data_IF_602209741424
#
_entry.id   IF_602209741424
#
_cell.length_a   1.000
_cell.length_b   1.000
_cell.length_c   1.000
_cell.angle_alpha   90.00
_cell.angle_beta   90.00
_cell.angle_gamma   90.00
#
_symmetry.space_group_name_H-M   'P 1'
#
loop_
_entity.id
_entity.type
_entity.pdbx_description
1 polymer ?
#
# COMPACT_ATOMS: atom_id res chain seq x y z
N UNK A 1 29.81 39.69 -21.79
CA UNK A 1 28.39 39.02 -22.17
C UNK A 1 28.63 37.98 -23.06
N UNK A 2 29.16 36.97 -22.67
CA UNK A 2 29.11 35.62 -23.05
C UNK A 2 28.26 34.80 -22.52
N UNK A 3 27.11 34.75 -23.22
CA UNK A 3 25.72 33.74 -23.13
C UNK A 3 26.53 32.17 -22.94
N UNK A 4 26.67 32.06 -22.34
CA UNK A 4 26.79 30.37 -21.80
C UNK A 4 25.51 29.66 -22.12
N UNK A 5 25.64 28.84 -23.45
CA UNK A 5 25.08 28.00 -24.52
C UNK A 5 24.47 27.09 -23.06
N UNK A 6 23.36 26.82 -22.89
CA UNK A 6 22.82 25.63 -22.05
C UNK A 6 23.08 24.28 -22.77
N UNK A 7 23.86 24.11 -22.22
CA UNK A 7 24.28 22.40 -22.59
C UNK A 7 23.16 21.43 -21.85
N UNK A 8 22.27 21.07 -22.36
CA UNK A 8 21.54 20.22 -21.41
C UNK A 8 22.22 19.27 -20.76
N UNK A 9 21.08 18.95 -19.85
CA UNK A 9 21.85 17.71 -18.17
C UNK A 9 22.73 16.82 -19.26
N UNK A 10 23.86 17.42 -18.11
CA UNK A 10 25.21 15.67 -18.44
C UNK A 10 24.70 14.77 -18.31
N UNK A 11 25.04 13.50 -18.28
CA UNK A 11 24.98 11.93 -18.20
C UNK A 11 25.37 11.75 -16.75
N UNK A 12 25.74 12.63 -16.72
CA UNK A 12 26.51 12.37 -14.80
C UNK A 12 25.46 12.72 -14.24
N UNK A 13 24.31 13.71 -14.57
CA UNK A 13 23.21 14.33 -14.02
C UNK A 13 22.28 13.95 -12.80
N UNK A 14 22.67 12.13 -12.94
CA UNK A 14 21.59 11.01 -12.77
C UNK A 14 21.88 9.63 -12.22
N UNK A 15 23.44 9.96 -11.46
CA UNK A 15 24.01 8.67 -11.12
C UNK A 15 23.47 7.88 -9.89
N UNK A 16 22.53 8.66 -9.28
CA UNK A 16 22.02 8.08 -7.91
C UNK A 16 20.67 8.02 -8.38
N UNK A 17 19.94 8.52 -8.98
CA UNK A 17 18.21 7.89 -9.42
C UNK A 17 18.32 6.66 -9.57
N UNK A 18 17.04 6.05 -8.54
CA UNK A 18 15.68 6.15 -8.40
C UNK A 18 15.98 6.89 -6.76
N UNK A 19 16.94 6.33 -6.40
CA UNK A 19 16.95 6.58 -5.05
C UNK A 19 17.73 8.50 -4.29
N UNK A 20 18.31 8.68 -4.84
CA UNK A 20 18.34 9.90 -4.58
C UNK A 20 18.54 11.25 -5.88
N UNK A 21 18.02 12.46 -5.75
CA UNK A 21 18.09 13.37 -6.77
C UNK A 21 19.72 14.34 -6.83
N UNK A 22 20.26 13.97 -5.47
CA UNK A 22 21.37 14.52 -5.25
C UNK A 22 22.43 13.78 -5.69
N UNK A 23 23.33 14.43 -6.76
CA UNK A 23 24.73 14.29 -7.49
C UNK A 23 25.98 14.20 -6.42
N UNK A 24 26.07 15.21 -5.81
CA UNK A 24 27.14 15.44 -5.21
C UNK A 24 27.21 14.99 -3.68
N UNK A 25 26.14 14.35 -3.13
CA UNK A 25 26.39 13.54 -1.89
C UNK A 25 26.02 12.25 -2.43
N UNK A 26 26.80 11.49 -1.74
CA UNK A 26 26.40 9.96 -2.27
C UNK A 26 25.02 9.60 -1.22
N UNK A 27 24.13 8.77 -1.72
CA UNK A 27 23.03 7.68 -0.95
C UNK A 27 23.55 7.13 0.29
N UNK A 28 24.59 6.39 0.40
CA UNK A 28 25.45 6.25 2.04
C UNK A 28 25.64 7.14 2.91
N UNK A 29 25.07 8.45 2.62
CA UNK A 29 25.24 9.45 3.68
C UNK A 29 23.90 10.53 3.71
N UNK A 30 23.62 10.42 2.75
CA UNK A 30 22.27 11.45 2.93
C UNK A 30 21.58 11.00 1.13
N UNK A 31 20.14 10.99 1.39
CA UNK A 31 19.29 10.70 0.05
C UNK A 31 18.42 12.39 -0.27
N UNK A 32 18.44 12.66 -1.05
CA UNK A 32 17.35 13.97 -1.27
C UNK A 32 16.34 13.38 -2.26
N UNK A 33 14.76 13.21 -1.71
CA UNK A 33 14.04 12.97 -2.84
C UNK A 33 12.97 13.91 -3.05
N UNK A 34 12.14 14.17 -3.81
CA UNK A 34 10.53 14.99 -3.92
C UNK A 34 10.08 14.79 -2.83
N UNK A 35 9.44 15.72 -2.24
CA UNK A 35 8.38 16.29 -1.31
C UNK A 35 7.29 16.65 -1.78
N UNK A 36 5.97 15.86 -1.37
CA UNK A 36 4.89 15.99 -1.43
C UNK A 36 3.89 17.14 -0.68
N UNK A 37 4.26 17.04 0.96
CA UNK A 37 3.45 17.94 1.72
C UNK A 37 4.60 18.46 2.59
N UNK A 38 4.84 19.58 3.12
CA UNK A 38 5.76 20.13 3.95
C UNK A 38 4.33 20.03 5.37
N UNK A 39 5.17 19.47 6.08
CA UNK A 39 4.82 18.99 7.57
C UNK A 39 4.56 20.47 8.10
N UNK A 40 3.53 20.60 8.91
CA UNK A 40 2.97 21.81 9.30
C UNK A 40 2.51 21.25 10.96
N UNK A 41 2.91 20.30 11.71
CA UNK A 41 3.10 19.76 13.20
C UNK A 41 4.70 19.55 13.17
N UNK A 42 4.98 20.83 14.14
CA UNK A 42 6.20 20.42 15.17
C UNK A 42 7.30 21.22 14.50
N UNK A 43 7.99 22.03 14.71
CA UNK A 43 9.15 22.29 14.41
C UNK A 43 11.19 21.62 13.75
N UNK A 44 10.85 20.72 12.71
CA UNK A 44 11.57 20.21 12.63
C UNK A 44 12.13 20.71 11.11
N UNK A 45 13.33 20.42 11.01
CA UNK A 45 13.83 20.38 9.91
C UNK A 45 12.75 19.93 8.32
N UNK A 46 12.46 18.95 8.34
CA UNK A 46 11.10 19.07 7.40
C UNK A 46 10.30 19.76 7.16
N UNK A 47 10.20 20.92 7.67
CA UNK A 47 9.40 21.94 7.50
C UNK A 47 9.91 23.36 6.95
N UNK A 48 11.42 22.99 6.96
CA UNK A 48 12.15 24.25 6.11
C UNK A 48 11.91 24.33 4.22
N UNK A 49 11.47 23.33 3.50
CA UNK A 49 11.74 23.01 2.90
C UNK A 49 10.29 22.64 2.05
N UNK A 50 10.01 22.77 0.94
CA UNK A 50 8.38 22.93 0.16
C UNK A 50 8.36 21.08 -0.59
N UNK A 51 9.82 21.25 -1.48
CA UNK A 51 9.86 20.47 -2.76
C UNK A 51 11.06 19.30 -2.36
N UNK A 52 11.74 19.06 -1.33
CA UNK A 52 12.86 18.44 -0.97
C UNK A 52 13.04 18.15 0.63
N UNK A 53 13.07 15.96 0.56
CA UNK A 53 13.00 16.03 1.34
C UNK A 53 14.08 15.22 1.92
N UNK A 54 15.41 15.71 2.89
CA UNK A 54 16.29 15.36 3.24
C UNK A 54 16.17 13.71 4.00
N UNK A 55 16.72 12.49 3.79
CA UNK A 55 16.24 11.64 4.42
C UNK A 55 17.61 10.63 4.91
N UNK A 56 18.00 10.14 5.58
CA UNK A 56 18.66 9.28 6.33
C UNK A 56 19.23 8.62 4.89
N UNK A 57 21.08 7.77 5.36
CA UNK A 57 21.54 6.94 4.53
C UNK A 57 20.57 5.92 3.83
N UNK A 58 21.24 5.34 2.63
CA UNK A 58 20.21 4.00 2.05
C UNK A 58 20.62 2.55 3.19
N UNK A 59 21.32 2.87 4.10
CA UNK A 59 21.90 1.79 4.93
C UNK A 59 20.77 1.34 6.23
N UNK A 60 19.88 2.24 6.43
CA UNK A 60 18.96 2.05 7.22
C UNK A 60 17.39 1.74 6.56
N UNK A 61 17.24 2.29 5.27
CA UNK A 61 15.97 2.44 4.38
C UNK A 61 16.25 2.87 3.12
N UNK A 62 15.99 1.96 2.26
CA UNK A 62 16.02 2.19 0.76
C UNK A 62 15.42 3.13 0.45
N UNK A 63 14.85 4.35 -0.03
CA UNK A 63 13.90 4.89 -0.35
C UNK A 63 14.02 4.91 -2.04
N UNK A 64 12.80 4.60 -2.85
CA UNK A 64 12.55 5.08 -4.39
C UNK A 64 12.01 6.19 -4.99
N UNK A 65 12.01 7.06 -5.52
CA UNK A 65 11.34 7.54 -6.41
C UNK A 65 10.83 7.04 -7.83
N UNK A 66 9.79 6.62 -8.16
CA UNK A 66 9.45 6.50 -9.59
C UNK A 66 8.24 7.33 -10.37
N UNK A 67 8.49 8.01 -11.30
CA UNK A 67 7.73 8.85 -12.34
C UNK A 67 6.40 7.90 -13.05
N UNK A 68 5.42 8.02 -12.99
CA UNK A 68 4.81 6.92 -13.36
C UNK A 68 4.65 7.35 -15.19
N UNK A 69 4.11 9.04 -15.42
CA UNK A 69 3.75 9.79 -16.60
C UNK A 69 5.25 9.64 -17.32
N UNK A 70 4.95 9.17 -18.45
CA UNK A 70 5.83 9.13 -19.86
C UNK A 70 5.07 9.80 -20.92
N UNK A 71 3.78 10.48 -21.04
CA UNK A 71 2.82 10.47 -21.93
C UNK A 71 2.06 11.64 -21.47
N UNK A 72 1.67 12.31 -22.91
CA UNK A 72 0.84 13.89 -22.75
C UNK A 72 -0.56 13.38 -22.31
N UNK A 73 -0.96 12.73 -21.64
CA UNK A 73 -2.12 13.11 -21.18
C UNK A 73 -1.57 13.73 -19.54
N UNK A 74 -0.37 14.55 -19.45
CA UNK A 74 0.32 15.74 -18.68
C UNK A 74 0.07 17.08 -19.86
N UNK A 75 -0.40 16.78 -21.11
CA UNK A 75 -0.39 18.06 -21.50
C UNK A 75 -1.93 17.78 -22.49
N UNK A 76 -3.20 16.93 -22.36
CA UNK A 76 -4.09 17.56 -21.48
C UNK A 76 -4.08 17.93 -19.93
N UNK A 77 -3.83 19.10 -20.53
CA UNK A 77 -3.60 20.33 -19.53
C UNK A 77 -4.87 19.37 -18.28
N UNK A 78 -4.19 18.91 -17.05
CA UNK A 78 -5.26 19.00 -15.89
C UNK A 78 -4.82 20.14 -15.48
N UNK A 79 -6.09 20.85 -15.41
CA UNK A 79 -5.92 22.35 -15.42
C UNK A 79 -5.81 22.80 -13.98
N UNK A 80 -4.90 23.04 -13.97
CA UNK A 80 -3.97 23.19 -12.29
C UNK A 80 -4.69 24.16 -11.45
N UNK A 81 -5.92 24.88 -12.02
CA UNK A 81 -6.74 25.50 -11.09
C UNK A 81 -8.18 24.51 -10.73
N UNK A 82 -8.44 23.15 -11.31
CA UNK A 82 -9.47 22.29 -11.21
C UNK A 82 -9.46 21.18 -10.42
N UNK A 83 -10.44 21.28 -9.76
CA UNK A 83 -10.53 19.52 -8.88
C UNK A 83 -10.38 18.64 -10.00
N UNK A 84 -9.47 17.46 -9.64
CA UNK A 84 -9.76 15.97 -10.38
C UNK A 84 -9.60 14.77 -9.54
N UNK A 85 -10.75 13.81 -10.18
CA UNK A 85 -10.92 12.70 -9.39
C UNK A 85 -10.06 11.89 -9.74
N UNK A 86 -9.62 11.13 -8.47
CA UNK A 86 -9.00 9.68 -8.50
C UNK A 86 -9.70 8.30 -8.17
N UNK A 87 -9.84 7.49 -9.07
CA UNK A 87 -10.84 6.36 -9.03
C UNK A 87 -9.72 5.28 -8.52
N UNK A 88 -9.83 4.38 -7.24
CA UNK A 88 -9.81 3.35 -6.97
C UNK A 88 -10.09 2.55 -6.48
N UNK A 89 -10.20 1.07 -7.54
CA UNK A 89 -10.95 -0.32 -7.40
C UNK A 89 -10.49 -0.87 -6.19
N UNK A 90 -11.01 -0.77 -5.04
CA UNK A 90 -10.42 -1.91 -4.01
C UNK A 90 -11.27 -3.25 -4.17
N UNK A 91 -10.25 -4.45 -4.04
CA UNK A 91 -11.07 -5.81 -4.16
C UNK A 91 -10.02 -6.79 -3.35
N UNK A 92 -11.36 -7.18 -1.99
CA UNK A 92 -10.91 -7.60 -0.93
C UNK A 92 -10.64 -9.15 -0.93
N UNK A 93 -9.89 -9.27 -1.97
CA UNK A 93 -9.32 -10.13 -2.07
C UNK A 93 -8.65 -10.35 -1.10
N UNK A 94 -8.36 -12.35 -0.70
CA UNK A 94 -9.43 -13.08 -0.55
C UNK A 94 -10.57 -13.22 0.02
N UNK A 95 -11.99 -13.86 -0.47
CA UNK A 95 -12.79 -13.51 0.53
C UNK A 95 -13.19 -14.99 1.38
N UNK A 96 -12.47 -15.92 1.72
CA UNK A 96 -12.43 -16.98 2.21
C UNK A 96 -10.76 -17.03 2.76
N UNK A 97 -10.33 -16.97 3.85
CA UNK A 97 -9.43 -17.82 4.27
C UNK A 97 -9.47 -18.86 5.15
N UNK A 98 -9.06 -19.79 4.89
CA UNK A 98 -8.69 -21.19 5.33
C UNK A 98 -7.81 -21.02 7.15
N UNK A 99 -8.51 -21.77 7.96
CA UNK A 99 -7.75 -21.89 8.96
C UNK A 99 -6.44 -22.70 8.93
N UNK A 100 -6.39 -23.42 8.18
CA UNK A 100 -5.34 -24.64 7.41
C UNK A 100 -4.51 -23.29 6.68
N UNK A 101 -4.63 -22.38 6.32
CA UNK A 101 -3.77 -21.40 5.33
C UNK A 101 -2.46 -20.85 6.81
N UNK A 102 -2.72 -20.87 8.28
CA UNK A 102 -2.19 -20.82 8.67
C UNK A 102 -1.22 -22.38 9.60
N UNK A 103 0.28 -21.88 9.67
CA UNK A 103 0.79 -23.55 9.90
C UNK A 103 2.17 -22.81 10.79
N UNK A 104 1.97 -23.92 12.24
CA UNK A 104 2.99 -23.98 12.97
C UNK A 104 4.53 -24.35 11.97
N UNK A 105 5.29 -23.11 12.18
CA UNK A 105 6.67 -23.38 11.35
C UNK A 105 7.57 -24.03 12.20
N UNK A 106 7.28 -23.14 13.14
CA UNK A 106 8.65 -23.52 14.29
C UNK A 106 7.86 -23.49 16.07
N UNK A 107 7.95 -24.64 16.72
CA UNK A 107 7.53 -24.69 17.76
C UNK A 107 8.06 -24.06 18.51
N UNK A 108 7.97 -23.32 20.22
CA UNK A 108 8.50 -22.72 21.22
C UNK A 108 9.13 -23.65 21.60
N UNK A 109 10.39 -23.26 22.02
CA UNK A 109 11.45 -23.86 22.17
C UNK A 109 12.23 -23.23 23.88
N UNK A 110 13.05 -23.44 24.66
CA UNK A 110 13.88 -23.20 25.27
C UNK A 110 15.40 -23.10 25.00
N UNK A 111 16.17 -22.01 25.53
CA UNK A 111 17.71 -21.77 25.05
C UNK A 111 18.44 -22.04 26.32
N UNK A 112 18.84 -22.92 27.17
CA UNK A 112 19.02 -22.81 28.42
C UNK A 112 17.60 -23.29 29.38
N UNK A 113 18.36 -22.12 30.78
CA UNK A 113 17.10 -22.47 31.67
C UNK A 113 16.57 -21.31 31.79
N UNK A 114 16.84 -20.25 31.18
CA UNK A 114 15.70 -18.73 31.27
C UNK A 114 15.40 -18.20 30.07
N UNK A 115 15.85 -18.77 28.92
CA UNK A 115 15.58 -18.19 27.95
C UNK A 115 14.26 -18.67 27.01
N UNK A 116 13.17 -18.24 26.60
CA UNK A 116 12.63 -19.02 25.87
C UNK A 116 12.78 -18.65 24.15
N UNK A 117 12.61 -19.35 23.09
CA UNK A 117 12.66 -19.20 21.81
C UNK A 117 11.09 -19.26 21.46
N UNK A 118 10.97 -18.15 20.50
CA UNK A 118 9.41 -17.50 20.12
C UNK A 118 9.07 -18.87 19.12
N UNK A 119 7.52 -19.31 18.93
CA UNK A 119 7.19 -20.07 18.19
C UNK A 119 6.93 -19.20 16.96
N UNK A 120 6.89 -19.49 16.04
CA UNK A 120 6.32 -19.11 14.71
C UNK A 120 5.40 -19.87 13.48
N UNK A 121 4.88 -19.10 13.14
CA UNK A 121 3.67 -19.49 11.96
C UNK A 121 4.07 -18.94 10.69
N UNK A 122 3.72 -19.76 9.76
CA UNK A 122 3.82 -19.49 7.96
C UNK A 122 2.35 -19.44 7.68
N UNK A 123 2.38 -18.84 6.42
CA UNK A 123 1.16 -18.61 6.09
C UNK A 123 1.12 -19.94 4.55
N UNK A 124 0.15 -20.11 3.95
CA UNK A 124 -0.45 -20.80 2.97
C UNK A 124 -1.37 -20.15 2.62
N UNK A 125 -1.17 -19.29 1.14
CA UNK A 125 -2.71 -19.54 0.20
C UNK A 125 -3.07 -20.10 -0.40
N UNK A 126 -4.31 -20.75 0.36
CA UNK A 126 -5.12 -21.99 0.18
C UNK A 126 -5.85 -21.51 -0.53
N UNK A 127 -6.42 -19.36 -0.53
CA UNK A 127 -7.26 -19.18 -1.40
C UNK A 127 -7.11 -19.05 -2.56
N UNK A 128 -5.92 -19.78 -3.21
CA UNK A 128 -5.11 -19.39 -4.81
C UNK A 128 -5.87 -20.88 -5.03
N UNK A 129 -6.31 -22.10 -4.62
CA UNK A 129 -6.55 -23.36 -4.86
C UNK A 129 -7.78 -23.07 -5.14
N UNK A 130 -8.18 -23.52 -6.62
CA UNK A 130 -9.21 -23.96 -6.97
C UNK A 130 -10.18 -24.75 -7.56
N UNK A 131 -11.15 -25.42 -7.79
CA UNK A 131 -11.44 -26.89 -7.98
C UNK A 131 -10.76 -27.31 -9.05
N UNK A 132 -10.09 -27.01 -9.63
CA UNK A 132 -9.83 -26.83 -11.11
C UNK A 132 -7.80 -26.96 -11.33
N UNK A 133 -7.28 -26.89 -9.99
CA UNK A 133 -5.94 -26.14 -9.31
C UNK A 133 -5.56 -25.00 -9.52
N UNK A 134 -4.25 -24.69 -9.57
CA UNK A 134 -4.04 -23.13 -8.97
C UNK A 134 -4.80 -21.77 -9.74
N UNK A 135 -5.34 -21.39 -9.56
CA UNK A 135 -6.21 -19.77 -10.18
C UNK A 135 -5.14 -19.27 -11.12
N UNK A 136 -5.12 -18.61 -11.93
CA UNK A 136 -4.11 -17.93 -12.70
C UNK A 136 -4.86 -16.52 -12.57
N UNK A 137 -3.51 -15.73 -12.79
CA UNK A 137 -4.02 -14.23 -13.17
C UNK A 137 -4.63 -13.83 -14.42
N UNK A 138 -4.55 -14.41 -15.23
CA UNK A 138 -5.69 -14.26 -16.90
C UNK A 138 -6.78 -14.62 -16.44
N UNK A 139 -7.16 -15.84 -15.28
CA UNK A 139 -8.83 -16.05 -14.91
C UNK A 139 -8.87 -15.25 -14.18
N UNK A 140 -8.59 -14.70 -12.99
CA UNK A 140 -8.53 -13.75 -12.11
C UNK A 140 -9.23 -12.37 -12.86
N UNK A 141 -8.37 -12.16 -13.69
CA UNK A 141 -8.76 -10.66 -14.80
C UNK A 141 -9.84 -11.05 -15.51
N UNK A 142 -10.05 -12.26 -16.03
CA UNK A 142 -11.47 -12.62 -16.67
C UNK A 142 -12.51 -12.14 -16.38
N UNK A 143 -12.69 -13.70 -14.95
CA UNK A 143 -13.85 -13.72 -14.29
C UNK A 143 -13.41 -12.78 -13.13
N UNK A 144 -12.98 -11.95 -12.46
CA UNK A 144 -13.61 -10.68 -11.82
C UNK A 144 -12.94 -9.66 -12.15
N UNK A 145 -11.87 -9.25 -12.49
CA UNK A 145 -11.31 -7.54 -12.20
C UNK A 145 -11.82 -6.95 -13.63
N UNK A 146 -12.00 -7.62 -14.83
CA UNK A 146 -12.49 -6.99 -15.88
C UNK A 146 -13.70 -6.79 -16.02
N UNK A 147 -14.70 -7.75 -15.05
CA UNK A 147 -16.18 -7.13 -15.21
C UNK A 147 -16.28 -6.28 -13.68
N UNK A 148 -15.50 -6.25 -12.98
CA UNK A 148 -15.79 -4.94 -12.11
C UNK A 148 -14.93 -3.93 -12.32
N UNK A 149 -14.09 -3.44 -13.66
CA UNK A 149 -13.53 -2.38 -14.25
C UNK A 149 -15.08 -1.93 -14.78
N UNK A 150 -15.68 -2.81 -15.40
CA UNK A 150 -16.86 -2.65 -16.60
C UNK A 150 -17.93 -2.19 -15.52
N UNK A 151 -18.34 -2.80 -14.22
CA UNK A 151 -19.28 -2.34 -13.35
C UNK A 151 -18.98 -0.94 -12.84
N UNK A 152 -17.51 -0.50 -12.80
CA UNK A 152 -17.06 0.51 -11.55
C UNK A 152 -17.14 1.98 -12.96
N UNK A 153 -16.75 1.23 -14.06
CA UNK A 153 -16.89 2.50 -15.61
C UNK A 153 -18.38 2.80 -15.42
N UNK A 154 -19.58 1.86 -15.18
CA UNK A 154 -21.20 1.86 -15.36
C UNK A 154 -21.20 3.07 -14.40
N UNK A 155 -20.71 2.61 -13.02
CA UNK A 155 -21.20 3.21 -12.12
C UNK A 155 -20.28 4.83 -11.30
N UNK A 156 -19.07 4.72 -12.19
CA UNK A 156 -18.50 6.20 -12.11
C UNK A 156 -18.18 7.01 -13.16
N UNK A 157 -18.59 6.48 -14.27
CA UNK A 157 -18.68 7.20 -15.19
C UNK A 157 -17.02 7.12 -16.65
N UNK A 158 -16.18 6.73 -15.44
CA UNK A 158 -14.72 6.60 -16.17
C UNK A 158 -13.98 5.18 -15.20
N UNK A 159 -13.22 4.67 -16.45
CA UNK A 159 -12.36 3.82 -15.99
C UNK A 159 -11.51 3.50 -14.60
N UNK A 160 -11.13 2.88 -13.51
CA UNK A 160 -10.28 3.06 -12.26
C UNK A 160 -8.98 3.38 -12.29
N UNK A 161 -8.81 4.34 -12.06
CA UNK A 161 -7.25 5.04 -12.38
C UNK A 161 -6.22 3.91 -11.65
N UNK A 162 -6.72 3.46 -10.22
CA UNK A 162 -5.79 2.09 -10.11
C UNK A 162 -6.67 0.96 -9.00
N UNK A 163 -5.81 -0.56 -9.30
CA UNK A 163 -6.41 -1.58 -8.29
C UNK A 163 -5.67 -1.63 -7.22
N UNK A 164 -6.52 -2.10 -6.00
CA UNK A 164 -5.45 -2.21 -5.17
C UNK A 164 -6.51 -3.59 -4.33
N UNK A 165 -5.15 -4.39 -3.90
CA UNK A 165 -5.59 -5.25 -3.23
C UNK A 165 -4.82 -6.09 -1.67
N UNK A 166 -5.70 -6.18 -0.72
CA UNK A 166 -4.66 -6.80 0.42
C UNK A 166 -3.32 -7.31 0.77
N UNK A 167 -2.43 -7.39 1.85
CA UNK A 167 -1.64 -8.47 2.03
C UNK A 167 -1.75 -9.91 1.64
N UNK A 168 -0.64 -9.96 1.12
CA UNK A 168 -0.67 -11.20 0.59
C UNK A 168 -1.83 -12.17 0.23
N UNK A 169 -2.60 -10.79 -1.00
CA UNK A 169 -3.44 -11.51 -1.39
C UNK A 169 -3.13 -12.49 -3.20
N UNK A 170 -2.14 -12.45 -3.18
CA UNK A 170 -1.74 -12.94 -4.13
C UNK A 170 -0.31 -13.63 -4.47
N UNK A 171 -0.06 -14.78 -4.88
CA UNK A 171 1.71 -14.62 -5.25
C UNK A 171 2.24 -13.93 -6.31
N UNK A 172 3.59 -13.80 -6.33
CA UNK A 172 4.50 -13.10 -7.42
C UNK A 172 3.50 -13.41 -8.73
N UNK A 173 3.87 -15.13 -9.40
CA UNK A 173 3.56 -15.16 -10.76
C UNK A 173 1.99 -14.71 -10.83
N UNK A 174 1.31 -15.04 -9.96
CA UNK A 174 -0.23 -14.99 -10.32
C UNK A 174 -0.36 -12.91 -10.41
N UNK A 175 0.10 -12.72 -9.79
CA UNK A 175 0.48 -10.83 -9.68
C UNK A 175 0.65 -10.87 -11.34
N UNK A 176 1.87 -10.87 -11.58
CA UNK A 176 2.52 -10.70 -13.14
C UNK A 176 1.32 -11.05 -14.20
N UNK A 177 0.85 -12.69 -14.42
CA UNK A 177 -0.43 -12.70 -15.00
C UNK A 177 -1.49 -11.67 -14.93
N UNK A 178 -1.84 -11.54 -14.21
CA UNK A 178 -2.96 -10.54 -13.55
C UNK A 178 -2.71 -9.37 -14.26
N UNK A 179 -1.76 -8.47 -14.02
CA UNK A 179 -1.04 -7.24 -14.34
C UNK A 179 -0.96 -7.53 -16.62
N UNK A 180 -0.42 -8.44 -17.24
CA UNK A 180 -0.06 -8.93 -17.98
C UNK A 180 -1.58 -8.63 -18.91
N UNK A 181 -2.42 -9.86 -18.31
CA UNK A 181 -4.16 -9.44 -18.49
C UNK A 181 -4.79 -8.35 -18.66
N UNK A 182 -4.52 -7.55 -17.58
CA UNK A 182 -5.10 -6.42 -17.44
C UNK A 182 -4.53 -5.06 -18.20
N UNK A 183 -3.44 -5.13 -18.91
CA UNK A 183 -2.94 -4.15 -19.70
C UNK A 183 -3.77 -3.11 -20.60
N UNK A 184 -4.97 -3.89 -21.19
CA UNK A 184 -5.18 -2.87 -21.71
C UNK A 184 -6.50 -2.40 -21.63
N UNK A 185 -7.00 -3.05 -20.10
CA UNK A 185 -8.14 -2.42 -19.25
C UNK A 185 -8.22 -0.60 -19.41
N UNK A 186 -6.72 0.11 -19.36
CA UNK A 186 -6.79 1.20 -19.12
C UNK A 186 -6.44 1.74 -18.02
N UNK A 187 -6.39 0.99 -17.04
CA UNK A 187 -6.01 1.15 -15.54
C UNK A 187 -4.60 1.86 -15.29
N UNK A 188 -3.97 2.48 -14.54
CA UNK A 188 -2.75 3.37 -14.35
C UNK A 188 -1.66 3.02 -13.68
N UNK A 189 -2.49 1.87 -12.51
CA UNK A 189 -1.69 1.22 -11.96
C UNK A 189 -2.27 0.25 -11.28
N UNK A 190 -1.75 -1.18 -10.50
CA UNK A 190 -2.04 -2.00 -9.69
C UNK A 190 -1.22 -2.32 -8.32
N UNK A 191 -1.61 -2.55 -7.07
CA UNK A 191 -0.74 -2.17 -6.25
C UNK A 191 -1.61 -3.62 -5.16
N UNK A 192 -0.82 -4.56 -4.84
CA UNK A 192 -0.73 -5.92 -4.33
C UNK A 192 0.15 -6.60 -3.35
N UNK A 193 -0.54 -6.78 -2.41
CA UNK A 193 0.24 -7.83 -1.67
C UNK A 193 0.44 -9.16 -2.07
N UNK A 194 1.60 -9.46 -1.93
CA UNK A 194 2.26 -11.08 -2.52
C UNK A 194 2.98 -11.82 -1.34
N UNK A 195 2.55 -12.97 -1.39
CA UNK A 195 3.62 -13.93 -0.49
C UNK A 195 4.54 -14.89 -1.49
N UNK A 196 5.37 -14.92 -1.44
CA UNK A 196 6.21 -15.76 -1.91
C UNK A 196 7.58 -16.28 -1.26
N UNK A 197 8.11 -17.66 -1.98
CA UNK A 197 9.08 -18.11 -1.25
C UNK A 197 10.42 -18.32 -2.11
N UNK A 198 11.64 -17.22 -1.60
CA UNK A 198 12.86 -17.88 -2.62
C UNK A 198 13.02 -19.00 -2.36
N UNK A 199 13.02 -19.65 -4.10
CA UNK A 199 13.45 -20.73 -4.09
C UNK A 199 15.03 -21.51 -3.78
N UNK A 200 15.79 -20.22 -3.44
CA UNK A 200 17.06 -20.74 -3.81
C UNK A 200 17.11 -21.06 -1.79
N UNK A 201 16.80 -20.67 -0.83
CA UNK A 201 16.86 -20.23 0.50
C UNK A 201 15.78 -20.92 1.41
N UNK A 202 14.59 -21.02 0.57
CA UNK A 202 13.34 -21.63 1.26
C UNK A 202 12.81 -20.50 2.00
N UNK A 203 13.09 -19.42 2.13
CA UNK A 203 12.76 -18.22 2.95
C UNK A 203 11.47 -17.76 2.27
N UNK A 204 10.17 -17.29 2.89
CA UNK A 204 9.21 -16.32 2.33
C UNK A 204 9.29 -15.38 2.82
N UNK A 205 8.89 -14.42 1.62
CA UNK A 205 8.55 -12.87 1.93
C UNK A 205 7.41 -12.04 1.57
N UNK A 206 7.31 -11.72 2.56
CA UNK A 206 5.61 -10.42 2.42
C UNK A 206 5.90 -9.40 2.11
N UNK A 207 5.49 -9.22 0.56
CA UNK A 207 5.78 -7.91 -0.50
C UNK A 207 4.80 -7.21 -0.90
N UNK A 208 4.81 -5.81 -0.75
CA UNK A 208 3.59 -5.01 -1.49
C UNK A 208 4.19 -5.19 -2.67
N UNK A 209 3.82 -5.63 -3.90
CA UNK A 209 4.06 -4.95 -6.04
C UNK A 209 3.31 -3.85 -6.13
N UNK A 210 3.95 -2.70 -6.64
CA UNK A 210 3.15 -1.44 -7.40
C UNK A 210 3.55 -1.78 -8.34
N UNK A 211 2.72 -2.22 -9.57
CA UNK A 211 2.44 -2.47 -10.91
C UNK A 211 2.15 -0.98 -11.63
N UNK A 212 2.87 -0.02 -12.55
CA UNK A 212 2.69 1.06 -12.93
C UNK A 212 2.15 0.43 -14.72
N UNK A 213 1.70 0.26 -15.05
CA UNK A 213 1.17 0.34 -16.35
C UNK A 213 1.05 1.79 -17.29
N UNK A 214 2.07 2.37 -18.61
CA UNK A 214 2.40 2.55 -19.40
C UNK A 214 1.78 2.42 -20.73
N UNK A 215 0.99 3.68 -21.37
CA UNK A 215 0.40 3.46 -22.84
C UNK A 215 1.45 3.17 -23.60
N UNK A 216 1.58 2.16 -24.38
CA UNK A 216 2.57 1.90 -25.35
C UNK A 216 3.62 1.44 -24.84
N UNK A 217 3.89 1.05 -24.06
CA UNK A 217 4.96 0.01 -23.62
C UNK A 217 4.41 -1.56 -23.15
N UNK A 218 5.16 -2.42 -23.47
CA UNK A 218 5.23 -3.89 -23.48
C UNK A 218 4.74 -4.26 -22.16
N UNK A 219 5.43 -3.64 -20.92
CA UNK A 219 5.32 -4.07 -19.83
C UNK A 219 5.07 -3.26 -18.48
N UNK A 220 4.74 -3.63 -17.08
CA UNK A 220 4.72 -2.77 -16.43
C UNK A 220 5.97 -2.60 -15.44
N UNK A 221 6.14 -1.30 -15.17
CA UNK A 221 7.19 -0.97 -14.01
C UNK A 221 6.83 -1.36 -13.04
N UNK A 222 7.91 -2.35 -12.16
CA UNK A 222 7.59 -2.91 -10.94
C UNK A 222 8.14 -2.12 -9.90
N UNK A 223 7.74 -1.78 -8.78
CA UNK A 223 8.22 -1.62 -7.85
C UNK A 223 7.72 -2.71 -6.42
N UNK A 224 8.43 -2.99 -5.57
CA UNK A 224 8.40 -4.10 -4.30
C UNK A 224 9.27 -3.19 -3.39
N UNK A 225 8.34 -3.58 -2.23
CA UNK A 225 8.40 -3.30 -1.11
C UNK A 225 8.66 -4.68 0.33
N UNK A 226 9.62 -5.10 0.74
CA UNK A 226 9.51 -6.40 1.39
C UNK A 226 8.90 -5.69 2.86
N UNK A 227 7.87 -6.27 3.70
CA UNK A 227 7.39 -6.16 4.92
C UNK A 227 8.55 -5.47 6.24
N UNK A 228 8.90 -4.77 6.64
CA UNK A 228 9.84 -4.37 7.49
C UNK A 228 10.11 -4.81 8.81
N UNK A 229 7.90 -5.43 8.96
CA UNK A 229 8.28 -5.93 10.36
C UNK A 229 7.40 -6.94 10.57
N UNK A 230 8.24 -8.70 11.15
CA UNK A 230 7.32 -9.86 11.22
C UNK A 230 5.57 -9.22 12.01
N UNK A 231 4.49 -9.77 11.92
CA UNK A 231 3.42 -9.53 12.11
C UNK A 231 4.19 -10.70 13.83
N UNK A 232 3.60 -10.33 14.90
CA UNK A 232 2.84 -11.10 16.17
C UNK A 232 1.83 -11.51 16.40
N UNK A 233 1.07 -12.23 16.74
CA UNK A 233 0.01 -12.88 16.79
C UNK A 233 -0.10 -13.58 18.55
N UNK A 234 -0.81 -12.60 19.02
CA UNK A 234 -0.70 -12.86 20.30
C UNK A 234 -1.92 -14.12 20.28
N UNK A 235 -2.43 -15.01 21.64
CA UNK A 235 -3.87 -15.74 21.83
C UNK A 235 -4.71 -14.88 21.54
N UNK A 236 -5.22 -13.68 21.84
CA UNK A 236 -6.49 -12.88 21.53
C UNK A 236 -7.12 -12.76 20.27
N UNK A 237 -5.67 -12.89 19.64
CA UNK A 237 -5.64 -12.55 18.16
C UNK A 237 -6.19 -13.76 17.15
N UNK A 238 -5.16 -14.91 17.75
CA UNK A 238 -5.58 -16.56 17.30
C UNK A 238 -7.24 -17.05 17.65
N UNK A 239 -7.62 -16.58 18.70
CA UNK A 239 -8.89 -16.38 19.24
C UNK A 239 -10.25 -15.96 18.73
N UNK A 240 -9.97 -14.52 18.28
CA UNK A 240 -10.53 -13.74 17.30
C UNK A 240 -10.93 -14.11 16.40
N UNK A 241 -9.49 -14.44 15.35
CA UNK A 241 -9.47 -15.35 13.91
C UNK A 241 -9.99 -16.81 14.15
N UNK A 242 -10.41 -17.54 15.14
CA UNK A 242 -10.75 -18.57 15.00
C UNK A 242 -9.43 -19.20 15.16
N UNK A 243 -8.14 -19.38 14.84
CA UNK A 243 -7.11 -19.84 14.25
C UNK A 243 -7.11 -21.30 14.91
N UNK A 244 -6.29 -22.43 14.44
CA UNK A 244 -5.77 -22.96 15.70
C UNK A 244 -4.80 -24.20 15.07
N UNK A 245 -3.85 -22.89 14.89
CA UNK A 245 -2.34 -24.23 14.12
C UNK A 245 -1.49 -25.00 15.07
N UNK A 246 -1.91 -24.00 16.25
CA UNK A 246 -0.72 -24.76 17.45
C UNK A 246 -1.62 -25.54 18.45
N UNK A 247 -0.71 -26.53 18.48
CA UNK A 247 -1.72 -27.94 19.27
C UNK A 247 -1.14 -27.49 20.99
N UNK A 248 0.25 -26.31 21.16
CA UNK A 248 0.51 -26.11 22.41
C UNK A 248 -0.28 -24.86 23.31
N UNK A 249 -1.69 -25.37 23.96
CA UNK A 249 -2.81 -24.14 24.33
C UNK A 249 -1.86 -23.50 25.69
N UNK A 250 -0.58 -23.66 26.20
CA UNK A 250 0.67 -22.88 26.97
C UNK A 250 1.29 -21.58 26.20
N UNK A 251 1.83 -21.87 24.82
CA UNK A 251 2.15 -20.34 23.72
C UNK A 251 0.88 -19.71 23.83
N UNK A 252 1.33 -18.53 24.01
CA UNK A 252 0.60 -17.34 23.71
C UNK A 252 0.86 -16.26 22.93
N UNK A 253 2.28 -16.25 21.78
CA UNK A 253 2.90 -15.38 20.86
C UNK A 253 3.35 -16.15 19.83
N UNK A 254 2.85 -16.03 18.69
CA UNK A 254 3.96 -16.40 17.54
C UNK A 254 4.00 -15.52 16.85
N UNK A 255 5.54 -15.53 15.90
CA UNK A 255 6.27 -14.85 15.07
C UNK A 255 5.74 -15.13 13.42
N UNK A 256 5.27 -14.31 12.75
CA UNK A 256 5.33 -14.74 11.20
C UNK A 256 6.52 -14.86 11.02
N UNK A 257 6.47 -16.12 9.98
CA UNK A 257 7.61 -16.81 9.77
C UNK A 257 8.19 -16.15 8.17
N UNK A 258 8.34 -14.95 7.88
CA UNK A 258 9.84 -14.31 6.77
C UNK A 258 10.46 -13.69 6.69
N UNK A 259 11.63 -13.48 5.95
CA UNK A 259 12.67 -12.21 5.65
C UNK A 259 11.99 -11.04 6.06
N UNK A 260 12.94 -10.70 6.34
CA UNK A 260 12.39 -8.86 6.59
C UNK A 260 13.85 -8.09 6.57
N UNK A 261 14.86 -8.68 5.84
CA UNK A 261 16.24 -8.03 5.50
C UNK A 261 15.69 -7.24 4.35
N UNK A 262 16.37 -6.60 3.97
CA UNK A 262 16.57 -5.38 2.57
C UNK A 262 15.21 -4.40 2.63
N UNK A 263 14.97 -3.39 3.51
CA UNK A 263 14.50 -2.08 3.59
C UNK A 263 14.47 -1.84 2.32
N UNK A 264 12.82 -1.49 1.47
CA UNK A 264 13.07 -0.17 0.25
C UNK A 264 11.54 0.19 0.81
N UNK A 265 11.91 1.48 0.44
CA UNK A 265 10.73 2.00 0.35
C UNK A 265 10.15 2.76 -0.88
N UNK A 266 9.64 1.99 -1.47
CA UNK A 266 9.26 3.52 -2.95
C UNK A 266 8.37 4.21 -2.80
N UNK A 267 8.39 5.30 -3.24
CA UNK A 267 7.19 6.68 -3.77
C UNK A 267 7.39 6.59 -4.98
N UNK A 268 6.12 6.69 -5.33
CA UNK A 268 5.52 6.53 -6.97
C UNK A 268 4.10 8.26 -7.20
N UNK A 269 4.98 9.08 -8.43
CA UNK A 269 4.79 10.04 -8.41
C UNK A 269 3.58 9.59 -9.84
N UNK A 270 2.62 9.81 -9.08
CA UNK A 270 1.51 9.08 -10.15
C UNK A 270 0.92 10.41 -11.37
N UNK A 271 1.09 11.79 -10.84
CA UNK A 271 0.49 12.89 -11.39
C UNK A 271 2.18 13.88 -11.00
N UNK A 272 2.22 15.23 -11.60
CA UNK A 272 3.12 16.28 -11.11
C UNK A 272 3.05 16.60 -9.74
N UNK A 273 1.51 16.35 -9.10
CA UNK A 273 1.54 16.87 -7.70
C UNK A 273 0.26 15.61 -6.83
N UNK A 274 0.36 14.73 -7.18
CA UNK A 274 -0.21 13.38 -6.69
C UNK A 274 1.34 12.34 -6.25
N UNK A 275 1.95 12.01 -5.04
CA UNK A 275 2.38 10.45 -4.83
C UNK A 275 2.06 9.47 -3.81
N UNK A 276 2.35 8.71 -4.03
CA UNK A 276 2.02 7.66 -3.18
C UNK A 276 2.66 6.30 -2.77
N UNK A 277 2.67 6.29 -1.45
CA UNK A 277 3.87 4.83 -0.46
C UNK A 277 2.64 3.87 -0.42
N UNK A 278 3.56 2.63 -0.19
CA UNK A 278 2.76 1.73 0.49
C UNK A 278 3.13 1.08 1.66
N UNK A 279 2.13 1.04 2.84
CA UNK A 279 2.59 0.22 3.73
C UNK A 279 2.03 -1.43 4.14
N UNK A 280 3.02 -2.43 4.74
CA UNK A 280 2.12 -3.57 4.29
C UNK A 280 1.98 -3.59 6.42
N UNK A 281 0.71 -4.15 6.73
CA UNK A 281 0.43 -4.15 8.39
C UNK A 281 1.38 -3.68 9.46
N UNK A 282 1.93 -5.05 10.25
CA UNK A 282 2.63 -3.90 11.07
C UNK A 282 3.35 -2.85 10.90
N UNK A 283 4.11 -2.29 9.71
CA UNK A 283 4.51 -1.36 9.22
C UNK A 283 4.03 0.17 9.26
N UNK A 284 2.86 -0.05 9.47
CA UNK A 284 1.50 1.16 9.73
C UNK A 284 1.97 1.67 11.41
N UNK A 285 2.11 0.17 11.97
CA UNK A 285 1.99 0.37 13.63
C UNK A 285 3.43 1.01 14.04
N UNK A 286 4.52 0.52 13.30
CA UNK A 286 5.84 0.89 13.63
C UNK A 286 6.44 2.26 13.50
N UNK A 287 7.47 2.81 14.04
CA UNK A 287 8.16 4.45 13.88
C UNK A 287 9.56 3.84 12.96
N UNK A 288 10.18 3.17 13.17
CA UNK A 288 11.52 2.83 12.38
C UNK A 288 10.74 1.65 11.35
N UNK A 289 11.53 1.52 10.52
CA UNK A 289 12.56 2.38 9.98
C UNK A 289 11.86 3.33 8.75
N UNK A 290 10.25 3.08 8.45
CA UNK A 290 9.92 3.77 7.33
C UNK A 290 9.44 5.01 7.59
N UNK A 291 8.74 5.47 9.29
CA UNK A 291 7.85 6.31 9.66
C UNK A 291 8.35 7.85 9.13
N UNK A 292 10.08 8.17 9.39
CA UNK A 292 10.49 9.29 9.56
C UNK A 292 11.05 9.64 7.69
N UNK A 293 10.74 8.71 7.24
CA UNK A 293 10.98 8.84 5.46
C UNK A 293 9.79 9.26 5.07
N UNK A 294 8.68 8.23 5.58
CA UNK A 294 7.17 9.21 5.20
C UNK A 294 6.96 10.46 5.20
N UNK A 295 7.31 10.59 6.75
CA UNK A 295 7.52 12.27 7.05
C UNK A 295 7.84 13.08 6.52
N UNK A 296 8.96 12.61 6.13
CA UNK A 296 9.87 13.78 5.30
C UNK A 296 9.58 14.09 3.95
N UNK A 297 9.19 12.85 3.08
CA UNK A 297 8.77 12.79 1.96
C UNK A 297 7.18 13.73 1.97
N UNK A 298 6.29 13.10 3.14
CA UNK A 298 5.03 13.57 2.82
C UNK A 298 4.15 13.30 1.73
N UNK A 299 4.15 11.85 1.67
CA UNK A 299 2.97 11.38 0.19
C UNK A 299 1.60 11.98 0.37
N UNK A 300 0.95 12.22 -0.99
CA UNK A 300 -0.59 13.00 -0.92
C UNK A 300 -1.63 11.58 -0.02
N UNK A 301 -1.03 10.38 -0.44
CA UNK A 301 -1.58 9.00 0.07
C UNK A 301 -0.33 8.25 0.41
N UNK A 302 -0.93 7.41 1.66
CA UNK A 302 -0.77 6.11 2.21
C UNK A 302 -1.08 5.06 1.77
N UNK A 303 -0.82 4.05 1.16
CA UNK A 303 -2.06 2.73 1.29
C UNK A 303 -1.43 1.85 2.21
N UNK A 304 -1.95 1.50 3.47
CA UNK A 304 -1.60 0.44 4.33
C UNK A 304 -2.20 -1.36 3.87
N UNK A 305 -1.38 -2.02 3.44
CA UNK A 305 -2.14 -3.31 3.15
C UNK A 305 -2.22 -4.37 3.82
N UNK A 306 -3.66 -4.67 4.45
CA UNK A 306 -3.78 -5.64 5.72
C UNK A 306 -3.98 -6.58 5.79
N UNK A 307 -3.81 -7.64 6.51
CA UNK A 307 -4.23 -9.32 7.01
C UNK A 307 -4.84 -9.26 8.23
N UNK A 308 -6.08 -8.40 8.50
CA UNK A 308 -6.46 -8.38 10.10
C UNK A 308 -7.84 -8.64 9.10
N UNK A 309 -8.54 -8.47 10.95
CA UNK A 309 -10.11 -8.09 10.79
C UNK A 309 -10.65 -6.91 10.72
N UNK A 310 -11.90 -6.43 10.90
CA UNK A 310 -12.63 -5.22 10.47
C UNK A 310 -11.96 -4.10 10.38
N UNK A 311 -11.91 -3.18 9.77
CA UNK A 311 -11.27 -1.87 9.51
C UNK A 311 -11.53 -0.48 10.11
N UNK A 312 -11.90 -0.57 10.99
CA UNK A 312 -12.71 0.27 12.27
C UNK A 312 -11.72 1.51 12.85
N UNK A 313 -12.33 2.56 12.77
CA UNK A 313 -11.74 3.85 13.92
C UNK A 313 -10.99 3.49 14.68
N UNK A 314 -11.80 2.68 15.76
CA UNK A 314 -11.45 2.81 17.48
C UNK A 314 -10.08 1.95 17.41
N UNK A 315 -10.11 0.79 16.18
CA UNK A 315 -9.01 -0.18 16.45
C UNK A 315 -7.36 0.42 15.80
N UNK A 316 -6.67 -0.32 16.02
CA UNK A 316 -5.10 0.18 15.94
C UNK A 316 -5.06 1.10 14.40
N UNK A 317 -5.34 0.13 13.54
CA UNK A 317 -5.29 0.46 12.11
C UNK A 317 -5.83 2.28 12.16
N UNK A 318 -6.66 2.71 12.09
CA UNK A 318 -7.54 3.83 12.70
C UNK A 318 -6.67 5.30 13.37
N UNK A 319 -6.19 4.47 14.68
CA UNK A 319 -4.89 4.99 15.11
C UNK A 319 -3.70 5.37 14.83
N UNK A 320 -3.23 4.77 14.28
CA UNK A 320 -2.11 4.89 13.56
C UNK A 320 -1.80 5.55 11.58
N UNK A 321 -3.09 5.38 11.50
CA UNK A 321 -3.43 6.29 10.14
C UNK A 321 -3.73 7.58 10.81
N UNK A 322 -4.14 8.08 11.95
CA UNK A 322 -4.50 9.24 12.22
C UNK A 322 -3.25 9.72 12.15
N UNK A 323 -1.79 9.32 12.87
CA UNK A 323 -0.62 9.79 13.04
C UNK A 323 0.04 9.95 11.22
N UNK A 324 -0.03 9.68 10.33
CA UNK A 324 0.12 9.76 9.40
C UNK A 324 -0.83 10.86 8.70
N UNK A 325 -1.94 10.85 9.11
CA UNK A 325 -2.84 12.08 8.58
C UNK A 325 -2.40 13.35 9.11
N UNK A 326 -2.31 13.56 10.25
CA UNK A 326 -1.64 14.22 11.07
C UNK A 326 -0.29 14.92 11.08
N UNK A 327 0.61 13.95 10.47
CA UNK A 327 1.82 14.68 10.28
C UNK A 327 2.48 13.10 9.70
N UNK A 328 3.05 13.43 8.21
CA UNK A 328 3.42 14.79 7.58
C UNK A 328 1.77 15.40 7.08
N UNK A 329 0.63 14.74 6.78
CA UNK A 329 -0.64 15.64 6.33
C UNK A 329 -1.28 14.57 4.99
N UNK A 330 -1.07 13.44 5.02
CA UNK A 330 -1.27 12.25 3.91
C UNK A 330 -2.65 12.00 4.01
N UNK A 331 -3.49 11.55 3.21
CA UNK A 331 -4.63 10.86 3.24
C UNK A 331 -3.88 9.30 3.56
N UNK A 332 -4.74 8.94 4.17
CA UNK A 332 -4.92 6.97 4.47
C UNK A 332 -5.41 6.41 4.16
N UNK A 333 -5.22 5.34 3.73
CA UNK A 333 -5.77 4.34 3.44
C UNK A 333 -5.69 2.56 4.01
N UNK A 334 -6.11 2.66 5.05
CA UNK A 334 -6.00 1.44 5.51
C UNK A 334 -6.82 -0.27 4.89
N UNK A 335 -6.52 -1.22 4.36
CA UNK A 335 -7.56 -2.15 3.39
C UNK A 335 -6.98 -3.66 3.89
N UNK A 336 -8.04 -4.18 3.82
CA UNK A 336 -7.74 -5.63 4.43
C UNK A 336 -8.93 -6.68 3.62
N UNK A 337 -8.60 -8.18 3.37
CA UNK A 337 -9.02 -8.50 3.01
C UNK A 337 -10.58 -9.05 3.51
N UNK A 338 -11.89 -9.72 2.56
CA UNK A 338 -13.29 -10.27 3.25
C UNK A 338 -12.74 -11.20 3.78
N UNK A 339 -12.25 -12.37 3.87
CA UNK A 339 -12.05 -13.67 4.68
C UNK A 339 -11.74 -13.24 6.19
N UNK A 340 -10.55 -12.10 6.47
CA UNK A 340 -10.16 -11.62 7.73
C UNK A 340 -11.47 -11.09 8.30
N UNK A 341 -11.76 -10.47 7.72
CA UNK A 341 -13.00 -9.98 8.44
C UNK A 341 -13.99 -10.73 8.65
N UNK A 342 -14.55 -11.42 7.99
CA UNK A 342 -15.24 -12.59 8.08
C UNK A 342 -14.50 -13.63 9.37
N UNK A 343 -13.58 -14.16 9.48
CA UNK A 343 -12.98 -14.79 10.68
C UNK A 343 -12.83 -14.05 11.96
N UNK A 344 -12.65 -12.59 11.87
CA UNK A 344 -12.69 -12.40 12.81
C UNK A 344 -14.67 -11.98 13.64
N UNK A 345 -15.26 -11.95 12.45
CA UNK A 345 -16.50 -11.76 12.91
C UNK A 345 -17.31 -13.05 13.50
N UNK A 346 -17.00 -14.31 13.23
CA UNK A 346 -17.37 -15.33 13.75
C UNK A 346 -17.14 -15.47 15.04
N UNK A 347 -16.97 -14.89 16.33
CA UNK A 347 -16.72 -14.96 17.53
C UNK A 347 -17.26 -13.36 17.99
N UNK A 348 -17.93 -12.56 17.23
CA UNK A 348 -17.86 -11.45 17.64
C UNK A 348 -19.29 -11.38 17.99
N UNK A 349 -20.04 -10.59 18.59
CA UNK A 349 -21.53 -10.54 19.35
C UNK A 349 -22.06 -9.31 18.28
N UNK A 350 -21.46 -8.17 17.43
CA UNK A 350 -21.88 -6.64 16.74
C UNK A 350 -20.86 -7.24 15.46
N UNK A 351 -20.99 -8.22 14.58
CA UNK A 351 -19.99 -7.82 13.22
C UNK A 351 -20.04 -6.62 12.74
N UNK A 352 -18.76 -6.39 12.20
CA UNK A 352 -18.80 -5.56 11.50
C UNK A 352 -17.83 -5.31 9.83
N UNK A 353 -18.56 -5.28 9.02
CA UNK A 353 -17.73 -5.52 7.56
C UNK A 353 -17.25 -4.48 6.67
N UNK A 354 -16.19 -4.04 7.68
CA UNK A 354 -15.37 -2.65 7.08
C UNK A 354 -14.27 -3.66 6.76
N UNK A 355 -14.23 -3.12 5.23
CA UNK A 355 -12.76 -3.87 4.75
C UNK A 355 -11.82 -3.07 4.73
N UNK A 356 -11.96 -1.80 4.66
CA UNK A 356 -11.29 -1.01 4.39
C UNK A 356 -11.43 0.63 5.49
N UNK A 357 -10.45 1.28 6.05
CA UNK A 357 -10.85 2.77 6.57
C UNK A 357 -9.76 3.80 6.02
N UNK A 358 -10.94 5.37 5.44
CA UNK A 358 -10.44 5.91 4.65
C UNK A 358 -10.17 6.81 5.79
N UNK A 359 -8.63 7.71 5.92
CA UNK A 359 -8.40 9.07 6.68
C UNK A 359 -8.46 10.13 5.73
N UNK A 360 -8.75 11.39 6.21
CA UNK A 360 -8.54 12.53 5.26
C UNK A 360 -7.08 13.02 5.93
N UNK A 361 -6.56 13.76 4.88
CA UNK A 361 -5.25 14.34 5.56
C UNK A 361 -5.74 15.83 6.82
N UNK A 362 -4.43 15.76 7.23
CA UNK A 362 -4.73 16.92 8.39
C UNK A 362 -5.59 16.81 9.87
N UNK A 363 -5.08 17.47 10.82
CA UNK A 363 -5.47 17.40 11.79
C UNK A 363 -7.03 17.62 12.13
N UNK A 364 -7.71 16.74 12.83
CA UNK A 364 -9.73 17.09 12.74
C UNK A 364 -10.03 16.33 11.28
N UNK A 365 -8.87 15.71 9.90
CA UNK A 365 -9.20 15.02 8.89
C UNK A 365 -10.87 13.95 9.47
N UNK A 366 -11.61 13.71 8.23
CA UNK A 366 -12.81 12.73 8.47
C UNK A 366 -12.11 11.68 8.34
N UNK A 367 -12.79 10.64 8.98
CA UNK A 367 -12.19 9.11 9.55
C UNK A 367 -13.51 8.42 8.58
N UNK A 368 -13.56 7.81 7.48
CA UNK A 368 -14.61 6.83 7.36
C UNK A 368 -14.11 5.42 6.85
N UNK A 369 -15.10 4.49 7.21
CA UNK A 369 -15.35 3.16 7.41
C UNK A 369 -15.66 2.59 6.24
N UNK A 370 -15.23 1.87 5.46
CA UNK A 370 -15.50 1.42 3.97
C UNK A 370 -16.13 -0.19 4.23
N UNK A 371 -17.40 0.06 4.15
CA UNK A 371 -18.17 -1.37 4.25
C UNK A 371 -17.98 -2.23 2.94
N UNK A 372 -17.77 -3.49 2.94
CA UNK A 372 -18.34 -4.35 2.43
C UNK A 372 -19.63 -4.81 1.55
N UNK A 373 -20.16 -4.45 1.59
CA UNK A 373 -22.07 -5.29 1.49
C UNK A 373 -22.02 -6.38 1.00
N UNK A 374 -23.30 -7.36 1.68
CA UNK A 374 -23.02 -8.97 1.30
C UNK A 374 -23.21 -8.68 -0.09
N UNK A 375 -22.87 -9.85 -0.72
CA UNK A 375 -22.88 -10.01 -2.38
C UNK A 375 -21.67 -9.32 -3.29
N UNK A 376 -21.05 -7.89 -2.06
CA UNK A 376 -20.30 -7.55 -3.07
C UNK A 376 -19.05 -7.75 -3.33
N UNK A 377 -18.26 -7.77 -4.22
CA UNK A 377 -16.93 -8.50 -4.60
C UNK A 377 -15.79 -7.45 -5.01
N UNK A 378 -16.32 -5.83 -4.23
CA UNK A 378 -15.48 -5.04 -4.92
C UNK A 378 -16.13 -3.43 -4.37
N UNK A 379 -14.98 -2.49 -4.17
CA UNK A 379 -15.45 -1.15 -3.87
C UNK A 379 -15.04 0.22 -4.80
N UNK A 380 -15.59 0.44 -5.32
CA UNK A 380 -15.09 1.92 -6.10
C UNK A 380 -14.89 3.02 -5.26
N UNK A 381 -13.41 3.26 -4.90
CA UNK A 381 -13.37 4.60 -4.30
C UNK A 381 -12.88 6.16 -5.35
N UNK A 382 -13.89 6.92 -4.91
CA UNK A 382 -13.63 8.39 -5.53
C UNK A 382 -12.97 9.44 -5.12
N UNK A 383 -11.82 10.08 -5.28
CA UNK A 383 -11.26 10.38 -4.48
C UNK A 383 -10.91 11.57 -5.17
N UNK A 384 -11.19 12.93 -4.28
CA UNK A 384 -10.98 14.40 -5.15
C UNK A 384 -9.59 15.01 -4.56
N UNK A 385 -8.94 15.10 -5.30
CA UNK A 385 -7.79 16.17 -5.66
C UNK A 385 -7.77 17.87 -5.87
N UNK A 386 -7.85 18.38 -4.15
CA UNK A 386 -7.79 19.70 -4.76
C UNK A 386 -6.51 20.34 -3.64
N UNK A 387 -6.76 21.84 -3.98
CA UNK A 387 -5.40 22.67 -4.20
C UNK A 387 -5.54 22.98 -2.36
N UNK A 388 -4.03 22.79 -1.41
CA UNK A 388 -4.07 22.97 -0.24
C UNK A 388 -2.55 24.26 -0.11
N UNK A 389 -3.05 25.05 0.39
CA UNK A 389 -1.94 26.30 0.98
C UNK A 389 -0.89 25.45 1.84
N UNK A 390 0.24 25.42 1.60
CA UNK A 390 1.16 25.58 2.75
C UNK A 390 2.06 26.41 2.96
N UNK A 391 3.06 26.74 4.10
CA UNK A 391 3.82 26.92 4.52
C UNK A 391 4.92 26.58 5.31
N UNK A 392 6.24 27.21 5.22
CA UNK A 392 7.45 26.18 5.64
C UNK A 392 7.39 27.02 7.05
N UNK A 393 8.40 26.50 7.72
CA UNK A 393 8.54 27.14 9.17
C UNK A 393 9.21 28.36 9.21
N UNK A 394 9.82 28.78 8.26
CA UNK A 394 10.17 30.14 8.08
C UNK A 394 9.02 30.88 7.36
N UNK A 395 7.39 30.62 7.14
CA UNK A 395 7.14 31.74 6.47
C UNK A 395 7.01 31.68 5.20
N UNK A 396 7.37 31.14 4.15
CA UNK A 396 7.37 31.30 2.90
C UNK A 396 5.94 30.24 2.46
N UNK A 397 5.67 30.82 1.85
CA UNK A 397 4.44 30.07 1.18
C UNK A 397 4.94 29.39 -0.34
N UNK A 398 3.90 28.16 -0.58
CA UNK A 398 3.72 27.48 -1.58
C UNK A 398 2.72 27.75 -2.62
N UNK A 399 2.52 28.83 -2.52
CA UNK A 399 1.34 29.17 -3.60
C UNK A 399 0.27 28.30 -3.84
N UNK A 400 -0.34 27.45 -3.26
CA UNK A 400 -1.21 26.70 -3.20
C UNK A 400 -0.90 25.85 -4.50
N UNK A 401 0.14 25.50 -4.55
CA UNK A 401 1.43 24.24 -5.32
C UNK A 401 0.54 22.90 -4.75
N UNK A 402 0.76 22.64 -3.16
CA UNK A 402 0.19 21.34 -2.92
C UNK A 402 -1.22 20.87 -3.19
N UNK A 403 -1.56 19.82 -3.03
CA UNK A 403 -2.60 19.14 -3.13
C UNK A 403 -3.07 18.21 -1.79
N UNK A 404 -4.38 18.38 -1.69
CA UNK A 404 -4.74 17.35 -0.61
C UNK A 404 -5.88 16.08 -1.48
N UNK A 405 -5.65 15.22 -0.99
CA UNK A 405 -7.08 14.18 -1.01
C UNK A 405 -8.11 14.10 -0.44
N UNK A 406 -9.16 13.95 -1.03
CA UNK A 406 -10.79 13.59 0.22
C UNK A 406 -11.37 12.40 -0.50
N UNK A 407 -11.98 11.75 0.37
CA UNK A 407 -12.67 10.64 -0.14
C UNK A 407 -14.09 11.61 -0.36
N UNK A 408 -14.54 11.21 -1.62
CA UNK A 408 -15.79 12.09 -2.05
C UNK A 408 -17.09 10.63 -2.03
N UNK A 409 -16.87 10.12 -2.94
CA UNK A 409 -17.91 8.32 -3.01
C UNK A 409 -17.23 7.41 -2.97
N UNK A 410 -18.27 6.36 -1.98
CA UNK A 410 -17.56 5.09 -2.02
C UNK A 410 -19.09 4.17 -2.79
N UNK A 411 -18.58 3.24 -3.89
CA UNK A 411 -19.25 2.39 -4.90
C UNK A 411 -19.72 1.54 -4.59
N UNK A 412 -20.68 0.62 -3.64
CA UNK A 412 -20.01 -1.24 -3.83
C UNK A 412 -20.37 -1.75 -5.41
N UNK A 413 -19.35 -2.46 -5.41
CA UNK A 413 -19.41 -3.40 -6.63
C UNK A 413 -20.02 -4.84 -6.78
N UNK A 414 -21.09 -5.18 -7.88
CA UNK A 414 -21.59 -6.35 -7.83
C UNK A 414 -21.65 -7.09 -9.54
N UNK A 415 -21.27 -8.48 -9.07
CA UNK A 415 -21.12 -9.66 -10.20
C UNK A 415 -22.62 -10.04 -10.52
N UNK A 416 -23.29 -10.31 -11.54
CA UNK A 416 -24.33 -11.16 -11.21
C UNK A 416 -24.05 -12.66 -11.37
N UNK A 417 -22.97 -13.08 -12.00
CA UNK A 417 -22.32 -14.11 -11.70
C UNK A 417 -20.63 -14.27 -11.81
N UNK A 418 -20.77 -14.44 -10.39
CA UNK A 418 -19.25 -14.19 -9.48
C UNK A 418 -18.82 -15.11 -9.95
N UNK A 419 -17.15 -15.08 -9.81
CA UNK A 419 -16.63 -16.43 -10.04
C UNK A 419 -16.67 -17.19 -9.06
N UNK A 420 -16.69 -18.68 -9.57
CA UNK A 420 -17.09 -19.84 -9.27
C UNK A 420 -16.35 -20.69 -8.28
N UNK A 421 -14.71 -20.01 -8.20
CA UNK A 421 -13.50 -20.43 -7.48
C UNK A 421 -13.68 -19.31 -6.19
N UNK A 422 -14.40 -18.03 -5.77
CA UNK A 422 -14.87 -17.65 -4.53
C UNK A 422 -15.45 -18.51 -3.83
#
# INVERSE_FOLDING_TARGET
MDCMAYKGPDDTFMVNLPTSLCCAVSPDRAIVLPKANTATVGCTIRSLSHYLALLPPKSILTPSWTWTSTTDRSTSKADAALPYDVRLLLVPFPYTVHADSFRLSSKQGKYGNSYSIPAYFSLVQRWLDGPGGQISGEQMARELFLPLIQDARAQSGCVPNGIVLPECALSTAVAEQLVLALKDSGIEFLITGVLDVDTDTGKAHNRAQTFVMREGEEGAVLRQQDKHHRWRLDKSQVDRYALDFDKNHENDQWWEDIEVGNRQLPFIGLRKDMSITTLICEDLARADPAMGVIRSVGPNLVIALLMDGPQLGIRWPGRYATVLAEDPGSAVLSFTCAGMVDRSNWVESRPANAIGLWRDAGAGGRTQEIGLPQGSLGVVLTLVSSKKRQTTLDGRSDQELARKLTLRNIVPLFLADGPKWI
#
